data_IF_857829093036
#
_entry.id   IF_857829093036
#
_cell.length_a   1.000
_cell.length_b   1.000
_cell.length_c   1.000
_cell.angle_alpha   90.00
_cell.angle_beta   90.00
_cell.angle_gamma   90.00
#
_symmetry.space_group_name_H-M   'P 1'
#
loop_
_entity.id
_entity.type
_entity.pdbx_description
1 polymer ?
#
# COMPACT_ATOMS: atom_id res chain seq x y z
N UNK A 1 14.59 5.92 -34.83
CA UNK A 1 14.05 4.67 -35.53
C UNK A 1 12.68 4.52 -34.79
N UNK A 2 11.46 4.96 -35.80
CA UNK A 2 9.75 4.56 -35.55
C UNK A 2 9.69 3.33 -35.81
N UNK A 3 9.32 2.54 -35.22
CA UNK A 3 9.32 0.92 -35.70
C UNK A 3 7.71 1.22 -36.85
N UNK A 4 7.98 0.39 -37.88
CA UNK A 4 6.97 0.46 -38.51
C UNK A 4 5.88 0.29 -38.43
N UNK A 5 4.78 0.74 -38.37
CA UNK A 5 3.39 0.46 -38.17
C UNK A 5 2.36 -0.64 -37.85
N UNK A 6 3.17 -1.67 -38.96
CA UNK A 6 2.90 -3.30 -39.28
C UNK A 6 3.90 -4.38 -38.07
N UNK A 7 4.59 -3.82 -37.63
CA UNK A 7 5.79 -3.99 -36.54
C UNK A 7 4.51 -3.77 -35.43
N UNK A 8 4.47 -2.75 -35.20
CA UNK A 8 3.38 -2.38 -33.91
C UNK A 8 2.04 -3.39 -33.59
N UNK A 9 1.96 -3.56 -34.81
CA UNK A 9 0.48 -4.06 -34.81
C UNK A 9 0.40 -5.96 -34.32
N UNK A 10 1.95 -6.27 -35.46
CA UNK A 10 1.86 -7.71 -35.27
C UNK A 10 2.43 -7.82 -33.68
N UNK A 11 2.93 -6.72 -32.71
CA UNK A 11 3.73 -7.38 -31.54
C UNK A 11 2.30 -7.27 -30.83
N UNK A 12 1.34 -6.22 -31.00
CA UNK A 12 -0.28 -6.17 -30.05
C UNK A 12 -1.00 -7.26 -30.17
N UNK A 13 -1.01 -8.22 -31.55
CA UNK A 13 -1.63 -9.28 -31.87
C UNK A 13 -0.93 -10.46 -30.92
N UNK A 14 0.11 -10.58 -30.82
CA UNK A 14 0.92 -11.70 -29.95
C UNK A 14 0.80 -11.53 -28.73
N UNK A 15 0.48 -10.38 -28.35
CA UNK A 15 0.26 -9.62 -26.47
C UNK A 15 -1.12 -10.51 -26.44
N UNK A 16 -1.96 -10.12 -27.22
CA UNK A 16 -3.23 -10.70 -27.04
C UNK A 16 -3.20 -11.80 -27.55
N UNK A 17 -2.95 -12.73 -28.15
CA UNK A 17 -2.43 -13.90 -27.80
C UNK A 17 -2.48 -15.20 -26.66
N UNK A 18 -1.97 -14.25 -25.73
CA UNK A 18 -1.67 -14.90 -24.62
C UNK A 18 -2.93 -15.83 -24.18
N UNK A 19 -2.57 -16.84 -23.28
CA UNK A 19 -3.89 -17.61 -22.57
C UNK A 19 -4.13 -16.32 -21.39
N UNK A 20 -5.59 -16.44 -21.53
CA UNK A 20 -6.28 -15.33 -20.33
C UNK A 20 -5.87 -14.00 -20.45
N UNK A 21 -4.99 -13.66 -21.61
CA UNK A 21 -4.89 -11.70 -21.39
C UNK A 21 -6.21 -10.96 -21.65
N UNK A 22 -7.12 -11.75 -21.52
CA UNK A 22 -8.41 -10.75 -21.39
C UNK A 22 -8.83 -10.25 -19.91
N UNK A 23 -8.08 -11.27 -18.64
CA UNK A 23 -8.00 -10.68 -17.77
C UNK A 23 -6.90 -9.58 -16.79
N UNK A 24 -5.61 -9.56 -18.40
CA UNK A 24 -5.05 -8.88 -17.55
C UNK A 24 -5.19 -7.23 -17.58
N UNK A 25 -4.65 -6.28 -16.28
CA UNK A 25 -4.92 -5.15 -16.17
C UNK A 25 -4.63 -4.17 -17.26
N UNK A 26 -3.82 -4.57 -18.36
CA UNK A 26 -3.56 -3.49 -19.58
C UNK A 26 -4.52 -4.03 -20.64
N UNK A 27 -5.19 -5.14 -20.57
CA UNK A 27 -5.91 -5.71 -21.84
C UNK A 27 -6.57 -4.65 -22.78
N UNK A 28 -7.58 -3.59 -21.77
CA UNK A 28 -7.47 -2.59 -22.42
C UNK A 28 -6.82 -1.55 -23.33
N UNK A 29 -6.16 -1.48 -22.82
CA UNK A 29 -5.17 -0.23 -23.02
C UNK A 29 -4.30 -0.63 -24.31
N UNK A 30 -4.31 -2.12 -24.65
CA UNK A 30 -3.56 -2.77 -25.57
C UNK A 30 -4.64 -3.09 -27.04
N UNK A 31 -5.77 -3.18 -26.51
CA UNK A 31 -7.00 -3.30 -27.61
C UNK A 31 -7.14 -2.01 -27.88
N UNK A 32 -7.22 -0.90 -26.98
CA UNK A 32 -7.58 0.65 -27.83
C UNK A 32 -5.92 1.06 -28.80
N UNK A 33 -4.97 0.62 -28.70
CA UNK A 33 -3.93 1.08 -29.37
C UNK A 33 -3.64 0.32 -30.49
N UNK A 34 -4.32 -1.10 -30.06
CA UNK A 34 -4.22 -1.63 -31.40
C UNK A 34 -5.71 -1.06 -32.75
N UNK A 35 -6.65 -0.70 -32.18
CA UNK A 35 -7.77 -0.45 -32.90
C UNK A 35 -7.18 1.20 -32.97
N UNK A 36 -6.82 2.14 -32.53
CA UNK A 36 -5.93 3.43 -32.94
C UNK A 36 -5.32 2.78 -34.15
N UNK A 37 -4.49 1.75 -34.22
CA UNK A 37 -3.24 1.45 -35.15
C UNK A 37 -3.94 0.78 -36.63
N UNK A 38 -5.70 1.24 -36.79
CA UNK A 38 -5.90 0.32 -37.97
C UNK A 38 -6.41 -1.01 -37.79
N UNK A 39 -6.14 -1.51 -36.74
CA UNK A 39 -6.64 -3.00 -36.72
C UNK A 39 -8.02 -2.84 -36.60
N UNK A 40 -8.72 -4.33 -37.50
CA UNK A 40 -10.21 -4.97 -37.57
C UNK A 40 -10.13 -5.38 -35.74
N UNK A 41 -11.70 -4.73 -35.32
CA UNK A 41 -12.16 -5.30 -34.43
C UNK A 41 -12.55 -6.44 -34.17
N UNK A 42 -13.33 -6.84 -35.35
CA UNK A 42 -13.63 -8.58 -35.41
C UNK A 42 -12.52 -9.02 -35.01
N UNK A 43 -10.92 -8.78 -35.57
CA UNK A 43 -9.69 -9.66 -35.36
C UNK A 43 -9.67 -9.66 -34.04
N UNK A 44 -9.25 -8.54 -33.09
CA UNK A 44 -9.33 -8.59 -31.50
C UNK A 44 -9.87 -9.63 -31.04
N UNK A 45 -11.52 -9.95 -31.31
CA UNK A 45 -12.47 -10.50 -30.63
C UNK A 45 -12.07 -11.53 -31.07
N UNK A 46 -11.95 -12.07 -31.99
CA UNK A 46 -11.50 -13.83 -32.18
C UNK A 46 -10.36 -14.05 -31.38
N UNK A 47 -9.05 -13.00 -31.51
CA UNK A 47 -7.50 -13.62 -30.74
C UNK A 47 -7.94 -13.28 -29.35
N UNK A 48 -9.27 -12.75 -28.50
CA UNK A 48 -9.36 -12.58 -27.29
C UNK A 48 -10.13 -14.04 -26.92
N UNK A 49 -11.17 -14.01 -27.29
CA UNK A 49 -11.99 -15.14 -27.18
C UNK A 49 -11.22 -16.91 -27.41
N UNK A 50 -10.63 -17.14 -28.70
CA UNK A 50 -9.81 -17.79 -28.77
C UNK A 50 -8.77 -18.93 -27.86
N UNK A 51 -8.09 -17.57 -27.05
CA UNK A 51 -6.94 -17.73 -26.47
C UNK A 51 -7.80 -17.79 -25.13
N UNK A 52 -9.26 -17.47 -24.40
CA UNK A 52 -9.48 -17.59 -23.06
C UNK A 52 -9.75 -19.14 -22.92
N UNK A 53 -8.86 -19.27 -21.70
CA UNK A 53 -8.65 -20.57 -21.11
C UNK A 53 -9.72 -20.98 -19.65
N UNK A 54 -9.49 -19.82 -19.02
CA UNK A 54 -10.29 -19.24 -17.85
C UNK A 54 -9.55 -19.51 -16.75
N UNK A 55 -8.21 -20.00 -16.53
CA UNK A 55 -7.42 -20.34 -15.43
C UNK A 55 -7.77 -19.82 -14.09
N UNK A 56 -8.03 -18.47 -14.34
CA UNK A 56 -8.18 -17.84 -13.05
C UNK A 56 -9.53 -17.75 -11.97
N UNK A 57 -10.33 -18.45 -13.29
CA UNK A 57 -11.85 -18.80 -13.05
C UNK A 57 -11.91 -20.58 -12.12
N UNK A 58 -11.47 -21.31 -13.13
CA UNK A 58 -10.93 -22.69 -12.73
C UNK A 58 -10.55 -23.03 -11.58
N UNK A 59 -8.99 -21.87 -10.83
CA UNK A 59 -8.93 -21.98 -9.64
C UNK A 59 -9.74 -21.66 -8.67
N UNK A 60 -10.25 -20.37 -9.23
CA UNK A 60 -11.49 -20.00 -8.03
C UNK A 60 -12.59 -21.05 -7.66
N UNK A 61 -12.62 -21.61 -8.84
CA UNK A 61 -13.54 -23.06 -8.43
C UNK A 61 -13.86 -23.81 -7.53
N UNK A 62 -11.88 -24.21 -7.99
CA UNK A 62 -11.49 -25.06 -6.97
C UNK A 62 -11.57 -25.02 -5.52
N UNK A 63 -10.53 -23.68 -5.72
CA UNK A 63 -10.98 -23.03 -3.54
C UNK A 63 -12.26 -23.14 -2.76
N UNK A 64 -13.18 -22.56 -3.74
CA UNK A 64 -14.95 -22.96 -3.51
C UNK A 64 -15.14 -24.51 -3.46
N UNK A 65 -15.20 -25.56 -3.89
CA UNK A 65 -14.98 -26.79 -3.41
C UNK A 65 -14.53 -27.21 -2.62
N UNK A 66 -12.87 -26.75 -2.31
CA UNK A 66 -12.37 -26.91 -0.77
C UNK A 66 -12.96 -26.34 -0.21
N UNK A 67 -13.24 -25.55 0.40
CA UNK A 67 -14.11 -24.62 0.98
C UNK A 67 -15.39 -26.11 1.51
N UNK A 68 -16.22 -26.02 0.13
CA UNK A 68 -17.58 -26.79 0.41
C UNK A 68 -17.01 -27.92 1.10
N UNK A 69 -16.28 -28.61 0.53
CA UNK A 69 -15.76 -30.20 1.22
C UNK A 69 -15.22 -30.02 2.64
N UNK A 70 -14.93 -29.36 3.12
CA UNK A 70 -13.70 -28.94 4.17
C UNK A 70 -15.02 -28.57 5.26
N UNK A 71 -16.05 -28.08 4.80
CA UNK A 71 -17.00 -28.28 6.39
C UNK A 71 -17.44 -29.35 7.16
N UNK A 72 -16.89 -30.38 6.71
CA UNK A 72 -16.76 -31.22 7.46
C UNK A 72 -15.71 -31.45 8.85
N UNK A 73 -14.70 -30.69 8.56
CA UNK A 73 -13.39 -31.21 9.71
C UNK A 73 -13.63 -29.51 10.34
N UNK A 74 -13.81 -29.03 11.19
CA UNK A 74 -14.26 -27.94 12.18
C UNK A 74 -12.50 -27.37 12.40
N UNK A 75 -11.83 -28.33 12.06
CA UNK A 75 -10.13 -27.51 12.45
C UNK A 75 -9.63 -27.33 11.46
N UNK A 76 -9.75 -27.33 9.92
CA UNK A 76 -9.05 -27.09 9.23
C UNK A 76 -8.64 -26.11 8.57
N UNK A 77 -7.43 -25.40 8.76
CA UNK A 77 -7.12 -24.17 8.29
C UNK A 77 -7.85 -23.48 6.90
N UNK A 78 -8.59 -23.00 6.40
CA UNK A 78 -9.50 -22.90 5.02
C UNK A 78 -8.28 -21.73 4.39
N UNK A 79 -7.21 -22.64 3.48
CA UNK A 79 -6.50 -22.58 2.29
C UNK A 79 -7.30 -21.82 1.10
N UNK A 80 -7.97 -20.59 1.30
CA UNK A 80 -8.54 -19.70 0.45
C UNK A 80 -7.61 -19.14 -0.99
N UNK A 81 -8.24 -18.66 -1.91
CA UNK A 81 -7.28 -18.31 -2.63
C UNK A 81 -6.27 -17.07 -2.72
N UNK A 82 -6.42 -16.50 -1.72
CA UNK A 82 -5.33 -15.57 -1.13
C UNK A 82 -4.37 -16.07 -0.40
N UNK A 83 -4.56 -17.01 0.29
CA UNK A 83 -3.34 -17.82 0.53
C UNK A 83 -2.47 -18.33 -0.31
N UNK A 84 -3.16 -18.94 -1.68
CA UNK A 84 -2.16 -19.68 -2.51
C UNK A 84 -1.46 -17.98 -3.43
N UNK A 85 -2.23 -17.25 -3.40
CA UNK A 85 -1.73 -15.65 -3.78
C UNK A 85 -0.35 -15.23 -2.81
N UNK A 86 -0.75 -15.38 -1.77
CA UNK A 86 0.22 -14.88 -0.63
C UNK A 86 1.28 -15.65 -0.74
N UNK A 87 1.69 -17.04 -1.20
CA UNK A 87 2.61 -18.19 -0.94
C UNK A 87 3.74 -17.68 -2.40
N UNK A 88 2.56 -17.40 -3.67
CA UNK A 88 2.87 -17.06 -4.73
C UNK A 88 3.77 -15.83 -4.83
N UNK A 89 3.20 -15.04 -4.63
CA UNK A 89 3.58 -13.78 -4.09
C UNK A 89 5.10 -13.92 -3.28
N UNK A 90 5.32 -14.46 -2.52
CA UNK A 90 6.28 -14.72 -1.08
C UNK A 90 7.81 -15.32 -1.93
N UNK A 91 7.00 -16.13 -3.48
CA UNK A 91 8.37 -16.81 -3.81
C UNK A 91 8.98 -15.96 -4.56
N UNK A 92 7.88 -15.44 -5.50
CA UNK A 92 8.37 -14.93 -6.90
C UNK A 92 8.57 -13.36 -6.59
N UNK A 93 8.04 -12.47 -5.78
CA UNK A 93 8.69 -10.82 -5.08
C UNK A 93 9.97 -10.76 -5.27
N UNK A 94 10.38 -9.54 -6.12
CA UNK A 94 11.86 -9.71 -5.78
C UNK A 94 11.79 -8.04 -5.80
N UNK A 95 12.66 -7.92 -4.94
CA UNK A 95 12.83 -6.03 -4.77
C UNK A 95 13.07 -5.34 -5.87
N UNK A 96 13.96 -5.63 -7.04
CA UNK A 96 14.78 -4.96 -8.08
C UNK A 96 14.05 -4.88 -8.91
N UNK A 97 13.02 -5.64 -9.44
CA UNK A 97 11.81 -5.93 -10.33
C UNK A 97 10.37 -4.93 -10.15
N UNK A 98 10.15 -5.00 -8.57
CA UNK A 98 9.45 -4.19 -7.97
C UNK A 98 9.72 -2.76 -7.52
N UNK A 99 10.94 -2.19 -7.76
CA UNK A 99 11.59 -1.02 -7.97
C UNK A 99 11.70 -0.66 -9.42
N UNK A 100 11.62 -1.61 -10.84
CA UNK A 100 12.20 -1.23 -12.01
C UNK A 100 10.80 -0.60 -12.18
N UNK A 101 9.70 -1.80 -12.24
CA UNK A 101 8.30 -1.55 -12.41
C UNK A 101 8.14 -0.01 -11.38
N UNK A 102 7.87 0.21 -10.66
CA UNK A 102 7.69 1.37 -10.05
C UNK A 102 8.27 3.04 -10.08
N UNK A 103 9.85 2.92 -10.70
CA UNK A 103 10.77 3.57 -11.07
C UNK A 103 10.37 4.09 -12.72
N UNK A 104 9.70 3.48 -12.98
CA UNK A 104 9.54 3.71 -15.07
C UNK A 104 7.57 4.30 -14.91
N UNK A 105 6.88 3.57 -14.43
CA UNK A 105 5.38 3.06 -14.45
C UNK A 105 4.61 4.12 -13.49
N UNK A 106 5.19 4.89 -12.67
CA UNK A 106 4.14 5.94 -11.77
C UNK A 106 5.07 6.19 -10.31
N UNK A 107 4.99 7.54 -10.12
CA UNK A 107 5.26 8.23 -9.14
C UNK A 107 4.02 8.17 -7.95
N UNK A 108 2.94 7.33 -8.29
CA UNK A 108 1.82 7.16 -7.61
C UNK A 108 1.33 5.80 -7.30
N UNK A 109 1.41 5.66 -5.95
CA UNK A 109 0.84 4.15 -6.02
C UNK A 109 -0.53 3.49 -6.73
N UNK A 110 -0.07 2.26 -6.44
CA UNK A 110 -0.94 1.69 -7.38
C UNK A 110 -2.53 1.48 -7.03
N UNK A 111 -3.42 1.31 -7.70
CA UNK A 111 -5.10 1.53 -7.15
C UNK A 111 -5.47 0.05 -6.71
N UNK A 112 -4.52 -0.96 -7.08
CA UNK A 112 -4.67 -2.64 -6.06
C UNK A 112 -4.14 -2.23 -4.75
N UNK A 113 -3.06 -1.40 -4.40
CA UNK A 113 -2.63 -1.68 -2.88
C UNK A 113 -3.67 -0.87 -2.47
N UNK A 114 -4.41 -0.17 -2.36
CA UNK A 114 -4.96 0.77 -1.07
C UNK A 114 -5.96 -0.40 -1.06
N UNK A 115 -6.48 -1.23 -1.95
CA UNK A 115 -7.77 -2.64 -1.86
C UNK A 115 -6.71 -3.59 -0.89
N UNK A 116 -5.49 -3.97 -1.17
CA UNK A 116 -5.03 -4.74 -0.41
C UNK A 116 -4.97 -4.78 0.84
N UNK A 117 -4.34 -2.72 1.19
CA UNK A 117 -4.11 -3.07 2.67
C UNK A 117 -5.74 -2.88 3.39
N UNK A 118 -6.33 -2.72 2.70
CA UNK A 118 -7.70 -2.78 3.14
C UNK A 118 -7.99 -3.98 4.59
N UNK A 119 -7.22 -5.24 3.76
CA UNK A 119 -7.90 -6.52 4.19
C UNK A 119 -6.42 -6.76 5.18
N UNK A 120 -6.79 -7.13 6.27
CA UNK A 120 -5.87 -7.64 7.56
C UNK A 120 -4.80 -8.78 7.01
N UNK A 121 -5.17 -9.46 5.68
CA UNK A 121 -4.30 -10.66 5.53
C UNK A 121 -3.62 -9.76 4.10
N UNK A 122 -4.01 -9.00 3.67
CA UNK A 122 -2.93 -8.00 2.85
C UNK A 122 -1.82 -7.53 3.04
N UNK A 123 -2.43 -6.82 4.89
CA UNK A 123 -1.57 -6.19 5.58
C UNK A 123 -0.65 -7.23 5.99
N UNK A 124 -0.92 -8.11 6.70
CA UNK A 124 0.24 -9.44 7.15
C UNK A 124 1.37 -9.86 5.92
N UNK A 125 0.91 -9.28 4.75
CA UNK A 125 1.68 -10.19 3.64
C UNK A 125 2.26 -8.93 3.49
N UNK A 126 2.23 -7.56 3.67
CA UNK A 126 2.73 -6.68 3.05
C UNK A 126 4.24 -6.57 4.14
N UNK A 127 3.66 -6.68 5.69
CA UNK A 127 4.58 -7.04 7.06
C UNK A 127 5.72 -8.31 6.51
N UNK A 128 5.09 -9.26 5.79
CA UNK A 128 5.94 -10.66 5.60
C UNK A 128 7.26 -10.17 4.60
N UNK A 129 6.35 -9.13 3.75
CA UNK A 129 7.24 -8.72 2.50
C UNK A 129 8.66 -7.83 2.73
N UNK A 130 7.87 -6.64 3.88
CA UNK A 130 9.01 -5.79 4.11
C UNK A 130 9.81 -6.03 5.29
N UNK A 131 9.62 -7.39 6.01
CA UNK A 131 10.70 -8.15 6.69
C UNK A 131 11.71 -9.09 5.63
N UNK A 132 11.57 -9.31 4.61
CA UNK A 132 12.50 -10.33 3.48
C UNK A 132 12.87 -9.19 2.81
N UNK A 133 12.74 -8.22 2.34
CA UNK A 133 12.71 -7.11 1.40
C UNK A 133 12.59 -5.67 1.59
N UNK A 134 13.94 -4.89 2.66
CA UNK A 134 13.64 -3.52 3.39
C UNK A 134 14.00 -2.99 1.48
N UNK A 135 14.56 -3.13 0.62
CA UNK A 135 14.93 -2.11 -0.42
C UNK A 135 13.97 -1.90 -0.88
N UNK A 136 12.86 -2.26 -1.04
CA UNK A 136 11.78 -1.87 -2.46
C UNK A 136 11.05 -0.72 -1.57
N UNK A 137 10.77 -0.36 -2.98
CA UNK A 137 10.35 1.48 -2.67
C UNK A 137 9.40 1.05 -2.87
N UNK A 138 8.19 0.19 -2.99
CA UNK A 138 6.85 0.17 -2.98
C UNK A 138 6.31 -0.44 -1.58
N UNK A 139 7.18 -1.39 -0.72
CA UNK A 139 6.89 -1.34 0.41
C UNK A 139 7.26 -0.51 1.29
N UNK A 140 8.19 0.81 0.96
CA UNK A 140 8.24 1.70 1.69
C UNK A 140 7.23 2.67 1.33
N UNK A 141 6.24 2.59 0.11
CA UNK A 141 5.42 3.63 0.57
C UNK A 141 3.99 2.59 0.47
N UNK A 142 4.07 1.75 0.69
CA UNK A 142 2.82 0.84 0.88
C UNK A 142 2.86 1.36 2.80
N UNK A 143 3.84 1.04 3.51
CA UNK A 143 4.08 1.73 5.13
C UNK A 143 3.56 3.07 5.23
N UNK A 144 3.96 3.68 4.16
CA UNK A 144 3.57 5.60 4.76
C UNK A 144 2.32 5.39 3.83
N UNK A 145 1.61 4.47 3.22
CA UNK A 145 -0.34 4.87 3.53
C UNK A 145 -0.68 3.89 4.32
N UNK A 146 -0.07 3.01 4.99
CA UNK A 146 -0.69 2.52 6.07
C UNK A 146 -0.48 3.29 7.61
N UNK A 147 0.30 3.76 7.56
CA UNK A 147 0.61 5.03 8.37
C UNK A 147 0.00 6.19 8.60
N UNK A 148 -0.86 6.19 7.08
CA UNK A 148 -1.91 7.44 7.15
C UNK A 148 -3.04 6.85 7.80
N UNK A 149 -3.61 5.67 7.46
CA UNK A 149 -4.56 5.10 8.21
C UNK A 149 -4.39 5.07 9.74
N UNK A 150 -5.79 5.46 10.32
CA UNK A 150 -6.06 5.45 11.65
C UNK A 150 -6.18 4.33 12.08
N UNK A 151 -5.61 3.84 13.09
CA UNK A 151 -5.54 2.33 14.17
C UNK A 151 -4.42 1.54 13.53
N UNK A 152 -4.18 1.57 12.35
CA UNK A 152 -2.99 0.25 11.72
C UNK A 152 -1.63 0.58 12.45
N UNK A 153 -1.35 2.03 13.70
CA UNK A 153 -0.55 2.56 14.14
C UNK A 153 -0.09 1.17 15.13
N UNK A 154 -0.51 0.47 16.01
CA UNK A 154 0.16 -0.17 16.72
C UNK A 154 0.94 -1.61 15.70
N UNK A 155 0.01 -1.98 14.64
CA UNK A 155 0.28 -3.32 14.33
C UNK A 155 1.89 -2.72 13.31
N UNK A 156 1.91 -1.73 12.65
CA UNK A 156 3.04 -1.51 11.86
C UNK A 156 4.31 -1.19 13.22
N UNK A 157 3.97 -0.13 14.30
CA UNK A 157 4.62 -0.35 15.23
C UNK A 157 5.00 -1.92 16.20
N UNK A 158 5.01 -3.00 16.05
CA UNK A 158 4.94 -4.51 16.48
C UNK A 158 6.33 -4.89 15.57
N UNK A 159 6.66 -4.28 14.19
CA UNK A 159 7.58 -4.87 12.84
C UNK A 159 9.06 -4.23 13.69
N UNK A 160 9.15 -3.29 14.77
CA UNK A 160 9.86 -2.83 15.34
C UNK A 160 11.49 -2.59 14.88
N UNK A 161 12.75 -3.69 14.74
CA UNK A 161 13.61 -3.38 14.14
C UNK A 161 13.65 -3.36 12.38
N UNK A 162 12.19 -3.97 11.83
CA UNK A 162 12.55 -4.39 10.71
C UNK A 162 11.76 -3.21 9.86
N UNK A 163 11.38 -2.11 10.62
CA UNK A 163 11.19 -0.46 10.23
C UNK A 163 12.16 0.48 10.32
N UNK A 164 13.48 -0.45 10.30
CA UNK A 164 14.73 0.98 10.10
C UNK A 164 15.26 1.78 9.23
N UNK A 165 15.08 0.62 8.06
CA UNK A 165 15.55 1.12 6.89
C UNK A 165 14.28 2.31 6.23
N UNK A 166 13.65 2.42 6.76
CA UNK A 166 12.39 3.05 6.73
C UNK A 166 12.27 4.18 7.36
N UNK A 167 13.69 5.16 7.46
CA UNK A 167 13.67 6.41 7.97
C UNK A 167 12.63 7.19 8.35
N UNK A 168 11.89 7.83 6.75
CA UNK A 168 10.35 8.19 7.10
C UNK A 168 9.69 7.68 7.99
N UNK A 169 9.47 6.56 7.84
CA UNK A 169 8.77 5.70 8.89
C UNK A 169 8.93 5.93 10.27
N UNK A 170 9.57 5.59 10.73
CA UNK A 170 10.63 5.83 12.04
C UNK A 170 10.60 7.10 12.82
N UNK A 171 10.68 8.13 11.95
CA UNK A 171 10.44 9.40 12.24
C UNK A 171 8.82 9.67 12.43
N UNK A 172 8.10 9.71 11.90
CA UNK A 172 6.95 9.75 12.22
C UNK A 172 6.23 8.60 13.35
N UNK A 173 6.62 7.75 13.84
CA UNK A 173 6.57 7.34 14.78
C UNK A 173 7.07 7.73 15.87
N UNK A 174 8.38 7.88 16.19
CA UNK A 174 9.43 8.86 17.07
C UNK A 174 8.23 10.27 17.64
N UNK A 175 7.86 10.91 16.27
CA UNK A 175 7.54 12.42 16.62
C UNK A 175 6.00 12.18 17.05
N UNK A 176 4.96 11.13 17.12
CA UNK A 176 3.79 10.49 17.47
C UNK A 176 4.24 10.18 19.21
N UNK A 177 4.93 9.46 19.53
CA UNK A 177 5.73 9.02 20.92
C UNK A 177 6.18 10.04 21.88
N UNK A 178 6.70 10.67 20.85
CA UNK A 178 6.91 11.95 21.50
C UNK A 178 6.06 13.42 22.00
N UNK A 179 5.01 13.12 21.06
CA UNK A 179 3.97 14.05 21.42
C UNK A 179 2.78 13.11 22.24
N UNK A 180 2.71 11.91 22.53
CA UNK A 180 1.99 11.34 23.26
C UNK A 180 2.29 11.37 24.85
N UNK A 181 3.87 11.53 25.21
CA UNK A 181 5.11 11.13 26.19
C UNK A 181 4.86 13.11 26.82
N UNK A 182 4.84 13.49 25.88
CA UNK A 182 4.35 15.41 26.34
C UNK A 182 3.29 15.58 26.93
N UNK A 183 2.29 14.99 26.00
CA UNK A 183 0.52 15.11 26.93
C UNK A 183 0.49 14.74 27.98
N UNK A 184 1.28 13.42 28.01
CA UNK A 184 1.59 12.53 29.74
C UNK A 184 2.03 13.25 30.41
N UNK A 185 3.27 13.89 30.43
CA UNK A 185 4.09 15.33 31.10
C UNK A 185 3.38 15.95 31.59
N UNK A 186 2.21 17.17 30.13
CA UNK A 186 1.26 17.76 30.61
C UNK A 186 0.01 17.70 31.59
N UNK A 187 -0.20 16.44 31.66
CA UNK A 187 -1.52 15.75 32.41
C UNK A 187 -1.21 15.75 33.38
N UNK A 188 0.29 15.23 34.26
CA UNK A 188 0.87 15.27 35.71
C UNK A 188 1.21 16.38 35.88
N UNK A 189 1.46 17.32 35.18
CA UNK A 189 2.24 18.64 35.48
C UNK A 189 0.89 19.57 35.99
N UNK A 190 -0.17 19.34 35.30
CA UNK A 190 -1.90 20.20 35.31
C UNK A 190 -2.05 19.15 36.81
N UNK A 191 -1.85 17.90 37.10
CA UNK A 191 -2.72 17.52 38.47
C UNK A 191 -1.75 18.17 39.56
N UNK A 192 -0.79 18.26 39.32
CA UNK A 192 0.98 18.84 40.22
C UNK A 192 -0.01 20.52 40.77
N UNK A 193 -0.43 21.03 39.45
CA UNK A 193 -0.43 22.39 39.47
C UNK A 193 -1.97 22.41 40.62
N UNK A 194 -3.08 21.81 39.98
CA UNK A 194 -4.22 21.80 40.57
C UNK A 194 -4.00 21.67 41.85
N UNK A 195 -3.37 20.83 42.72
CA UNK A 195 -3.34 20.26 43.92
C UNK A 195 -2.67 21.81 44.29
N UNK A 196 -2.06 22.24 44.10
CA UNK A 196 -0.77 23.53 44.22
C UNK A 196 -1.75 25.12 44.82
N UNK A 197 -2.59 25.15 44.02
CA UNK A 197 -3.66 26.53 43.42
C UNK A 197 -2.97 27.72 42.47
N UNK A 198 -1.98 26.93 41.85
CA UNK A 198 -1.01 27.66 40.96
C UNK A 198 -1.70 27.62 39.31
N UNK A 199 -2.70 28.62 38.95
CA UNK A 199 -3.49 28.06 37.54
C UNK A 199 -2.52 29.29 36.80
N UNK A 200 -2.25 30.15 37.12
CA UNK A 200 -1.38 31.36 36.08
C UNK A 200 -0.22 30.95 35.30
N UNK A 201 0.86 29.82 35.99
CA UNK A 201 1.67 29.47 35.62
C UNK A 201 1.77 28.51 34.52
N UNK A 202 0.60 27.26 34.38
CA UNK A 202 0.34 26.41 33.53
C UNK A 202 -0.48 27.53 32.04
N UNK A 203 -1.22 28.40 32.09
CA UNK A 203 -1.32 29.32 30.91
C UNK A 203 -0.04 29.64 29.91
N UNK A 204 0.88 29.82 30.79
CA UNK A 204 2.09 30.41 30.05
C UNK A 204 3.25 29.69 29.71
N UNK A 205 3.24 28.65 30.20
CA UNK A 205 4.03 27.27 29.76
C UNK A 205 3.61 26.59 28.79
N UNK A 206 1.94 27.11 28.59
CA UNK A 206 1.12 26.01 27.76
C UNK A 206 1.13 26.98 26.13
N UNK A 207 0.97 27.86 26.54
CA UNK A 207 1.06 28.94 25.34
C UNK A 207 2.79 28.60 24.85
N UNK A 208 3.36 29.26 25.52
CA UNK A 208 4.96 28.87 25.32
C UNK A 208 5.78 27.56 24.32
N UNK A 209 4.61 26.44 24.61
CA UNK A 209 5.19 25.05 24.14
C UNK A 209 4.03 25.47 22.77
N UNK A 210 2.93 25.78 23.00
CA UNK A 210 2.11 25.97 21.60
C UNK A 210 2.44 26.58 20.72
N UNK A 211 3.47 27.61 21.10
CA UNK A 211 4.14 28.39 20.28
C UNK A 211 5.56 27.60 19.44
N UNK A 212 5.97 26.88 20.03
CA UNK A 212 7.09 25.82 20.10
C UNK A 212 6.52 25.06 18.67
N UNK A 213 5.54 23.99 19.09
CA UNK A 213 5.18 23.53 18.51
C UNK A 213 4.77 23.77 17.28
N UNK A 214 3.90 24.76 17.00
CA UNK A 214 3.37 25.70 15.87
C UNK A 214 4.95 26.17 15.00
N UNK A 215 5.80 26.47 14.88
CA UNK A 215 6.91 26.71 14.57
C UNK A 215 7.84 25.98 13.62
N UNK A 216 7.90 24.13 15.01
CA UNK A 216 7.99 23.32 14.09
C UNK A 216 7.47 22.32 13.39
N UNK A 217 6.04 22.96 12.67
CA UNK A 217 5.07 22.42 11.99
C UNK A 217 5.17 23.15 10.18
N UNK A 218 5.74 24.98 10.78
CA UNK A 218 5.80 25.10 9.40
C UNK A 218 6.54 26.41 9.81
N UNK A 219 7.84 26.10 9.26
CA UNK A 219 9.09 26.55 10.06
C UNK A 219 9.09 28.17 8.64
N UNK A 220 8.03 28.60 7.80
CA UNK A 220 7.87 29.23 6.66
C UNK A 220 6.74 30.91 6.75
N UNK A 221 5.95 30.40 7.78
CA UNK A 221 4.51 31.12 8.24
C UNK A 221 5.46 31.86 9.44
N UNK A 222 5.36 33.19 9.73
CA UNK A 222 5.22 34.07 10.83
C UNK A 222 3.93 33.98 11.79
N UNK A 223 4.38 33.77 12.81
CA UNK A 223 3.43 33.87 13.80
C UNK A 223 2.44 34.69 14.15
N UNK A 224 1.12 34.07 14.35
CA UNK A 224 -0.29 34.67 15.01
C UNK A 224 0.06 35.88 15.59
N UNK A 225 -0.22 36.72 15.60
CA UNK A 225 -0.04 38.08 16.86
C UNK A 225 -1.32 37.45 17.97
N UNK A 226 -0.66 37.13 19.00
CA UNK A 226 -1.31 36.78 20.47
C UNK A 226 -1.63 37.88 20.95
N UNK A 227 -3.22 38.82 20.66
CA UNK A 227 -3.34 39.83 21.50
C UNK A 227 -3.57 39.26 23.10
N UNK A 228 -2.79 40.38 23.91
CA UNK A 228 -2.79 40.20 25.38
C UNK A 228 -4.03 40.43 26.01
#
# INVERSE_FOLDING_TARGET
>A
MDASPEDNQHRLENIMKQPDYILEPKAESVVLSYLKGGGSPQNVISLLVDNYTGYAQMASLVCKWRSLLCDLDENSDVQDEFFYLKEFIMERFTASKANEHFGRHSSSNPQWMSALLEDPRGRGLVYDLVSSHPSSRLLASSLQLLLSQPGVEGEVEALGLHLFPYFSVCRRLLARRLIVALDSCRGLYRQACIGSGRDTSVTVMDNYLHHQYYQLRNPHHPPPSIAS
#
